data_IF_315370042074
#
_entry.id   IF_315370042074
#
_cell.length_a   1.000
_cell.length_b   1.000
_cell.length_c   1.000
_cell.angle_alpha   90.00
_cell.angle_beta   90.00
_cell.angle_gamma   90.00
#
_symmetry.space_group_name_H-M   'P 1'
#
loop_
_entity.id
_entity.type
_entity.pdbx_description
1 polymer ?
#
# COMPACT_ATOMS: atom_id res chain seq x y z
N UNK A 1 -8.67 -0.56 -0.82
CA UNK A 1 -7.31 -1.50 -0.38
C UNK A 1 -7.75 -2.82 0.71
N UNK A 2 -8.00 -4.12 -0.05
CA UNK A 2 -8.40 -5.28 0.92
C UNK A 2 -6.67 -5.88 1.18
N UNK A 3 -6.26 -5.67 2.62
CA UNK A 3 -5.08 -6.02 3.34
C UNK A 3 -4.78 -7.14 4.25
N UNK A 4 -3.99 -7.93 4.57
CA UNK A 4 -3.61 -8.71 5.85
C UNK A 4 -2.19 -8.88 5.59
N UNK A 5 -1.91 -8.65 7.21
CA UNK A 5 -0.55 -9.21 7.40
C UNK A 5 -0.55 -10.29 8.68
N UNK A 6 1.14 -10.82 8.88
CA UNK A 6 1.65 -12.04 9.80
C UNK A 6 1.18 -11.42 10.82
N UNK A 7 1.52 -9.74 11.17
CA UNK A 7 1.47 -9.24 12.64
C UNK A 7 0.61 -8.16 12.38
N UNK A 8 0.80 -7.19 13.70
CA UNK A 8 0.30 -5.74 13.69
C UNK A 8 1.30 -5.18 13.37
N UNK A 9 0.78 -4.36 12.20
CA UNK A 9 1.49 -3.32 11.64
C UNK A 9 0.64 -1.78 11.38
N UNK A 10 1.02 -0.62 10.96
CA UNK A 10 0.70 0.21 10.64
C UNK A 10 0.81 1.01 9.36
N UNK A 11 -0.52 0.91 8.50
CA UNK A 11 0.10 0.77 7.45
C UNK A 11 0.00 2.40 6.78
N UNK A 12 0.70 2.81 5.95
CA UNK A 12 0.32 4.75 5.61
C UNK A 12 0.69 4.68 4.08
N UNK A 13 -0.15 6.02 3.26
CA UNK A 13 0.30 6.06 2.21
C UNK A 13 0.56 7.49 1.92
N UNK A 14 1.73 7.66 1.21
CA UNK A 14 2.07 8.67 0.23
C UNK A 14 1.26 8.98 -1.16
N UNK A 15 1.69 10.38 -1.05
CA UNK A 15 0.75 11.05 -2.65
C UNK A 15 2.08 11.53 -3.60
N UNK A 16 2.56 11.11 -5.01
CA UNK A 16 3.71 11.79 -5.18
C UNK A 16 2.45 12.87 -6.32
N UNK A 17 2.68 14.37 -6.17
CA UNK A 17 1.73 15.26 -6.58
C UNK A 17 2.67 15.57 -7.86
N UNK A 18 3.74 14.96 -7.96
CA UNK A 18 4.83 16.26 -9.26
C UNK A 18 6.04 15.92 -8.52
N UNK A 19 6.13 16.21 -7.07
CA UNK A 19 7.30 16.88 -6.18
C UNK A 19 7.93 15.49 -6.22
N UNK A 20 7.54 14.66 -5.77
CA UNK A 20 8.17 13.70 -5.30
C UNK A 20 7.50 12.87 -4.04
N UNK A 21 7.45 11.66 -2.99
CA UNK A 21 6.85 11.54 -1.91
C UNK A 21 7.16 12.31 -1.08
N UNK A 22 6.44 12.93 -0.14
CA UNK A 22 6.99 13.66 1.23
C UNK A 22 6.02 13.62 2.02
N UNK A 23 6.16 13.87 3.42
CA UNK A 23 5.60 13.71 4.65
C UNK A 23 4.28 14.59 4.64
N UNK A 24 4.20 16.05 3.88
CA UNK A 24 3.22 16.49 4.33
C UNK A 24 1.89 15.72 3.45
N UNK A 25 2.20 15.87 2.06
CA UNK A 25 1.07 14.31 1.25
C UNK A 25 1.61 13.10 1.46
N UNK A 26 0.85 12.89 2.81
CA UNK A 26 0.31 11.43 3.16
C UNK A 26 -0.37 11.45 4.10
N UNK A 27 -1.63 10.09 3.74
CA UNK A 27 -2.28 10.40 4.68
C UNK A 27 -2.11 8.35 5.99
N UNK A 28 -2.17 8.83 7.40
CA UNK A 28 -1.43 7.59 7.79
C UNK A 28 -3.20 7.05 8.31
N UNK A 29 -3.49 5.55 8.21
CA UNK A 29 -4.33 4.71 8.68
C UNK A 29 -4.04 3.86 9.47
N UNK A 30 -3.79 3.81 10.71
CA UNK A 30 -3.62 3.55 11.90
C UNK A 30 -4.41 2.38 11.98
N UNK A 31 -4.90 1.11 11.26
CA UNK A 31 -5.20 -0.08 11.34
C UNK A 31 -4.61 -1.16 11.98
N UNK A 32 -4.70 -1.63 13.12
CA UNK A 32 -3.82 -2.98 13.89
C UNK A 32 -4.39 -4.36 13.18
N UNK A 33 -3.75 -4.42 12.23
CA UNK A 33 -4.31 -6.13 11.39
C UNK A 33 -3.12 -7.43 11.83
N UNK A 34 -3.74 -8.32 12.53
CA UNK A 34 -3.33 -9.27 12.61
C UNK A 34 -3.88 -10.69 12.20
N UNK A 35 -3.61 -11.28 11.23
CA UNK A 35 -4.11 -12.69 10.83
C UNK A 35 -5.28 -12.00 9.73
N UNK A 36 -6.02 -10.99 9.94
CA UNK A 36 -7.40 -10.67 9.09
C UNK A 36 -7.37 -10.18 7.80
N UNK A 37 -7.89 -10.06 7.28
CA UNK A 37 -7.96 -9.09 6.19
C UNK A 37 -9.23 -8.07 6.06
N UNK A 38 -8.00 -6.66 6.25
CA UNK A 38 -9.15 -5.65 6.46
C UNK A 38 -9.12 -4.91 5.03
N UNK A 39 -10.32 -3.97 5.21
CA UNK A 39 -10.37 -2.88 3.80
C UNK A 39 -9.90 -1.77 4.28
N UNK A 40 -8.57 -1.13 3.94
CA UNK A 40 -7.85 -0.06 4.16
C UNK A 40 -8.83 1.44 3.19
N UNK A 41 -8.85 2.06 3.54
CA UNK A 41 -9.74 3.29 2.89
C UNK A 41 -8.85 4.36 3.29
N UNK A 42 -8.03 5.52 1.65
CA UNK A 42 -7.41 6.27 2.24
C UNK A 42 -7.78 7.47 1.25
N UNK A 43 -8.14 8.68 2.16
CA UNK A 43 -8.74 9.90 1.47
C UNK A 43 -7.78 10.58 0.09
N UNK A 44 -8.58 10.39 -1.04
CA UNK A 44 -7.29 11.26 -2.21
C UNK A 44 -7.40 12.45 -1.84
N UNK A 45 -6.42 13.26 -2.12
CA UNK A 45 -5.91 14.88 -2.66
C UNK A 45 -6.74 15.47 -3.51
N UNK A 46 -7.39 16.53 -3.60
CA UNK A 46 -8.32 17.05 -4.53
C UNK A 46 -7.21 17.63 -6.13
N UNK A 47 -5.87 17.30 -5.83
CA UNK A 47 -4.92 17.30 -7.03
C UNK A 47 -4.31 16.50 -7.25
N UNK A 48 -4.19 16.37 -9.11
CA UNK A 48 -3.75 15.43 -9.66
C UNK A 48 -2.37 14.40 -8.91
N UNK A 49 -3.26 13.09 -8.57
CA UNK A 49 -2.20 12.46 -8.16
C UNK A 49 -1.22 11.58 -9.49
N UNK A 50 0.08 11.57 -9.48
CA UNK A 50 0.78 10.63 -10.35
C UNK A 50 1.00 9.34 -10.43
N UNK A 51 1.74 9.58 -8.80
CA UNK A 51 1.60 7.85 -8.16
C UNK A 51 1.84 7.92 -6.47
N UNK A 52 1.29 6.44 -5.92
CA UNK A 52 1.28 6.50 -4.44
C UNK A 52 2.08 5.64 -4.13
N UNK A 53 2.60 6.12 -2.97
CA UNK A 53 3.53 4.70 -2.47
C UNK A 53 2.71 4.38 -0.67
N UNK A 54 3.13 2.99 -0.95
CA UNK A 54 2.33 2.17 0.03
C UNK A 54 3.73 1.66 1.12
N UNK A 55 3.27 2.19 2.45
CA UNK A 55 4.38 1.73 3.36
C UNK A 55 3.48 1.15 4.36
N UNK A 56 3.74 -0.80 4.05
CA UNK A 56 2.87 -1.50 5.15
C UNK A 56 3.05 -2.14 6.16
N UNK A 57 4.02 -1.59 6.16
CA UNK A 57 4.79 -2.19 7.98
C UNK A 57 6.34 -0.39 8.23
N UNK A 58 6.24 -0.85 9.64
CA UNK A 58 7.43 -0.11 10.28
C UNK A 58 8.72 -1.01 10.84
N UNK A 59 8.30 -2.24 10.59
CA UNK A 59 9.06 -3.44 10.95
C UNK A 59 9.03 -4.69 9.74
N UNK A 60 9.98 -5.70 9.67
CA UNK A 60 9.65 -7.46 9.30
C UNK A 60 8.54 -7.15 9.59
N UNK A 61 7.66 -7.86 7.89
CA UNK A 61 6.29 -8.35 7.94
C UNK A 61 6.37 -9.56 6.76
N UNK A 62 5.07 -10.38 6.88
CA UNK A 62 4.68 -10.70 5.86
C UNK A 62 3.32 -9.94 5.31
N UNK A 63 2.83 -9.70 4.13
CA UNK A 63 1.30 -8.64 3.59
C UNK A 63 1.12 -9.43 2.75
N UNK A 64 -0.06 -9.18 2.19
CA UNK A 64 -1.33 -9.63 1.34
C UNK A 64 -2.46 -8.83 0.94
N UNK A 65 -2.34 -8.55 -0.65
CA UNK A 65 -3.48 -7.26 -1.11
C UNK A 65 -4.25 -8.12 -1.82
N UNK A 66 -5.61 -8.25 -1.98
CA UNK A 66 -6.20 -8.81 -2.42
C UNK A 66 -7.28 -8.26 -3.01
N UNK A 67 -7.68 -6.81 -2.84
CA UNK A 67 -8.13 -6.24 -4.22
C UNK A 67 -7.42 -4.59 -3.44
N UNK A 68 -7.63 -3.68 -4.74
CA UNK A 68 -6.82 -2.44 -4.95
C UNK A 68 -8.08 -1.66 -5.99
N UNK A 69 -8.37 -0.41 -5.56
CA UNK A 69 -9.48 0.38 -6.23
C UNK A 69 -9.21 2.02 -5.58
N UNK A 70 -9.89 2.52 -7.12
CA UNK A 70 -9.85 4.05 -6.84
C UNK A 70 -11.06 4.38 -6.97
N UNK A 71 -11.64 5.03 -5.86
CA UNK A 71 -13.08 5.62 -5.90
C UNK A 71 -13.07 6.77 -6.05
N UNK A 72 -13.58 6.86 -7.13
CA UNK A 72 -14.38 8.25 -7.80
C UNK A 72 -16.12 8.66 -6.78
N UNK A 73 -15.95 10.06 -6.42
CA UNK A 73 -17.11 10.15 -6.09
C UNK A 73 -18.49 9.46 -6.38
N UNK A 74 -18.14 8.80 -7.91
CA UNK A 74 -19.81 8.18 -8.17
C UNK A 74 -19.09 6.90 -8.59
N UNK A 75 -17.89 6.43 -8.74
CA UNK A 75 -17.07 5.33 -9.03
C UNK A 75 -16.26 4.69 -8.53
N UNK A 76 -15.97 2.78 -7.91
CA UNK A 76 -15.00 2.28 -7.74
C UNK A 76 -14.43 1.70 -8.92
N UNK A 77 -13.14 2.47 -9.58
CA UNK A 77 -12.41 2.15 -10.62
C UNK A 77 -11.42 0.80 -9.82
N UNK A 78 -11.51 -0.50 -10.15
CA UNK A 78 -10.63 -1.66 -9.96
C UNK A 78 -9.16 -1.29 -10.22
N UNK A 79 -7.90 -1.44 -9.43
CA UNK A 79 -6.97 -1.22 -10.20
C UNK A 79 -6.18 -2.80 -10.20
N UNK A 80 -5.07 -3.02 -11.49
CA UNK A 80 -4.76 -4.06 -11.58
C UNK A 80 -3.72 -4.30 -10.09
N UNK A 81 -3.73 -5.99 -9.52
CA UNK A 81 -3.14 -5.41 -8.79
C UNK A 81 -1.36 -6.01 -8.57
N UNK A 82 -0.71 -6.04 -10.31
CA UNK A 82 0.54 -6.03 -10.95
C UNK A 82 0.64 -4.40 -10.79
N UNK A 83 -0.48 -3.59 -10.70
CA UNK A 83 0.32 -2.22 -10.50
C UNK A 83 0.91 -1.64 -9.48
N UNK A 84 1.10 -2.73 -8.02
CA UNK A 84 2.04 -3.00 -7.22
C UNK A 84 3.34 -3.10 -7.50
N UNK A 85 4.50 -2.83 -7.22
CA UNK A 85 5.81 -2.88 -6.99
C UNK A 85 6.36 -2.53 -5.89
N UNK A 86 7.62 -3.90 -5.49
CA UNK A 86 8.39 -3.47 -4.73
C UNK A 86 9.08 -2.37 -4.92
N UNK A 87 9.47 -1.32 -3.40
CA UNK A 87 10.38 0.11 -3.91
C UNK A 87 11.48 0.08 -2.63
N UNK A 88 11.60 -0.47 -1.37
CA UNK A 88 12.05 0.15 -0.56
C UNK A 88 12.24 -1.25 0.54
N UNK A 89 13.17 -1.85 0.94
CA UNK A 89 13.15 -3.13 1.84
C UNK A 89 12.24 -3.95 1.68
N UNK A 90 12.04 -4.86 0.38
CA UNK A 90 10.86 -6.04 0.19
C UNK A 90 12.15 -7.21 -0.21
N UNK A 91 12.19 -7.81 0.25
CA UNK A 91 13.28 -8.94 -0.01
C UNK A 91 12.04 -9.81 -1.13
N UNK A 92 10.87 -10.38 -1.44
CA UNK A 92 10.44 -11.09 -1.74
C UNK A 92 9.00 -10.45 -2.53
N UNK A 93 8.13 -10.68 -3.44
CA UNK A 93 7.21 -10.26 -4.51
C UNK A 93 6.21 -11.19 -4.98
N UNK A 94 5.03 -11.21 -5.22
CA UNK A 94 4.90 -12.33 -6.36
C UNK A 94 3.09 -11.61 -6.89
N UNK A 95 2.53 -12.10 -7.83
CA UNK A 95 1.21 -11.29 -8.46
C UNK A 95 0.42 -12.42 -8.92
N UNK A 96 -0.83 -13.13 -8.23
CA UNK A 96 -1.40 -14.02 -9.01
C UNK A 96 -2.84 -13.09 -9.46
N UNK A 97 -3.45 -13.51 -10.05
CA UNK A 97 -4.65 -12.96 -10.55
C UNK A 97 -5.82 -12.22 -9.04
N UNK A 98 -5.75 -13.24 -8.23
CA UNK A 98 -6.34 -12.73 -6.49
C UNK A 98 -5.66 -12.02 -5.89
N UNK A 99 -4.31 -12.05 -5.90
CA UNK A 99 -3.57 -11.69 -4.48
C UNK A 99 -1.79 -10.96 -5.00
N UNK A 100 -2.07 -10.05 -5.12
CA UNK A 100 -0.49 -9.65 -4.20
C UNK A 100 0.11 -10.25 -2.96
N UNK A 101 1.41 -10.49 -3.12
CA UNK A 101 1.81 -10.90 -1.96
C UNK A 101 3.67 -10.24 -1.62
N UNK A 102 3.72 -9.94 -0.28
CA UNK A 102 5.36 -9.62 -0.16
C UNK A 102 5.78 -9.72 0.90
N UNK A 103 7.29 -9.87 0.90
CA UNK A 103 7.87 -10.56 2.77
C UNK A 103 8.58 -9.27 2.35
N UNK A 104 9.05 -8.42 3.53
CA UNK A 104 10.03 -7.40 4.02
C UNK A 104 11.57 -7.93 4.48
N UNK A 105 12.53 -7.22 3.69
CA UNK A 105 13.46 -7.74 4.12
C UNK A 105 13.54 -7.90 6.14
N UNK A 106 14.22 -8.46 6.89
CA UNK A 106 14.57 -9.36 8.07
C UNK A 106 14.64 -7.72 8.87
N UNK A 107 15.84 -7.01 8.49
CA UNK A 107 16.04 -5.47 9.49
C UNK A 107 15.11 -4.41 8.78
N UNK A 108 13.77 -4.61 7.96
CA UNK A 108 13.64 -4.11 7.22
C UNK A 108 12.34 -2.73 8.95
N UNK A 109 12.62 -1.41 8.35
CA UNK A 109 12.45 -0.32 9.18
C UNK A 109 11.64 1.03 8.66
N UNK A 110 12.01 0.91 7.06
CA UNK A 110 11.15 1.63 5.98
C UNK A 110 10.22 0.92 4.68
N UNK A 111 9.73 -0.39 4.59
CA UNK A 111 9.18 -1.07 3.54
C UNK A 111 8.61 -0.21 2.74
N UNK A 112 8.74 0.24 1.34
CA UNK A 112 7.61 0.57 1.19
C UNK A 112 7.22 -0.42 -0.53
N UNK A 113 6.27 0.09 -1.49
CA UNK A 113 5.22 -0.59 -2.60
C UNK A 113 5.21 0.76 -2.95
N UNK A 114 5.79 0.82 -4.51
CA UNK A 114 4.79 1.84 -5.43
C UNK A 114 3.72 1.23 -5.95
N UNK A 115 2.94 2.23 -6.02
CA UNK A 115 1.52 1.74 -7.05
C UNK A 115 1.40 2.90 -8.10
N UNK A 116 1.59 2.19 -8.81
CA UNK A 116 1.45 3.08 -10.24
C UNK A 116 -0.03 3.26 -10.96
N UNK A 117 -0.71 4.42 -11.65
CA UNK A 117 -1.69 4.45 -11.97
C UNK A 117 -2.05 5.03 -13.17
#
# INVERSE_FOLDING_TARGET
>A
MNFSSNHPCYPKIYYDLGQGFNEIESVIVRYRTAGETVRLRFDLPTAEVKRFRFDPSESHCQFRVSALSLDDLENEMPLPLSSLQPLNQIAETGCSQSEFYATTTEDANDPSILITV
#
